data_IF_572414107813
#
_entry.id   IF_572414107813
#
_cell.length_a   1.000
_cell.length_b   1.000
_cell.length_c   1.000
_cell.angle_alpha   90.00
_cell.angle_beta   90.00
_cell.angle_gamma   90.00
#
_symmetry.space_group_name_H-M   'P 1'
#
loop_
_entity.id
_entity.type
_entity.pdbx_description
1 polymer ?
#
# COMPACT_ATOMS: atom_id res chain seq x y z
N UNK A 1 -24.60 12.58 -13.36
CA UNK A 1 -24.52 13.11 -15.01
C UNK A 1 -24.43 12.08 -16.10
N UNK A 2 -25.50 11.34 -17.21
CA UNK A 2 -25.03 10.11 -18.15
C UNK A 2 -23.98 11.04 -19.22
N UNK A 3 -23.31 10.98 -19.50
CA UNK A 3 -22.03 11.38 -20.49
C UNK A 3 -22.81 10.64 -21.69
N UNK A 4 -23.21 11.41 -22.52
CA UNK A 4 -23.99 10.83 -23.82
C UNK A 4 -22.25 10.57 -24.47
N UNK A 5 -22.31 9.44 -24.95
CA UNK A 5 -21.18 9.21 -26.13
C UNK A 5 -21.68 10.02 -27.09
N UNK A 6 -20.99 11.15 -27.33
CA UNK A 6 -20.72 11.43 -28.80
C UNK A 6 -20.14 10.88 -29.98
N UNK A 7 -20.87 10.75 -31.23
CA UNK A 7 -20.77 9.87 -31.93
C UNK A 7 -19.08 10.28 -32.31
N UNK A 8 -19.41 11.85 -32.30
CA UNK A 8 -17.56 11.93 -32.74
C UNK A 8 -16.28 11.46 -32.27
N UNK A 9 -17.23 11.22 -30.69
CA UNK A 9 -15.94 10.65 -29.87
C UNK A 9 -15.59 8.95 -29.85
N UNK A 10 -16.51 8.04 -30.58
CA UNK A 10 -16.16 7.22 -31.35
C UNK A 10 -15.39 7.01 -32.37
N UNK A 11 -15.54 8.08 -33.66
CA UNK A 11 -14.95 8.28 -34.50
C UNK A 11 -13.41 9.18 -34.67
N UNK A 12 -13.30 9.64 -33.38
CA UNK A 12 -11.78 9.87 -32.64
C UNK A 12 -11.01 9.03 -32.39
N UNK A 13 -11.45 8.07 -31.79
CA UNK A 13 -10.51 6.11 -31.25
C UNK A 13 -10.41 5.70 -32.36
N UNK A 14 -11.34 5.48 -33.31
CA UNK A 14 -10.89 5.19 -34.44
C UNK A 14 -9.96 5.84 -35.42
N UNK A 15 -10.04 7.26 -35.88
CA UNK A 15 -8.93 8.14 -36.28
C UNK A 15 -7.62 7.66 -35.49
N UNK A 16 -7.20 7.96 -34.11
CA UNK A 16 -6.26 7.94 -33.25
C UNK A 16 -5.58 6.20 -33.31
N UNK A 17 -6.41 5.21 -33.47
CA UNK A 17 -6.42 3.71 -33.80
C UNK A 17 -5.58 3.12 -35.23
N UNK A 18 -6.19 4.50 -35.61
CA UNK A 18 -5.45 4.08 -37.17
C UNK A 18 -4.15 4.79 -37.54
N UNK A 19 -4.22 5.93 -37.09
CA UNK A 19 -2.90 6.81 -36.99
C UNK A 19 -1.71 6.02 -36.78
N UNK A 20 -2.13 5.07 -35.42
CA UNK A 20 -1.00 4.71 -34.30
C UNK A 20 -0.77 3.29 -35.67
N UNK A 21 -1.61 2.37 -36.03
CA UNK A 21 -1.22 1.45 -36.67
C UNK A 21 -0.50 1.77 -38.08
N UNK A 22 -0.81 2.78 -38.79
CA UNK A 22 -0.43 2.71 -39.73
C UNK A 22 1.31 4.04 -39.63
N UNK A 23 1.29 4.31 -38.08
CA UNK A 23 2.55 4.93 -37.89
C UNK A 23 3.90 3.69 -37.60
N UNK A 24 3.24 2.56 -37.10
CA UNK A 24 4.06 1.43 -36.59
C UNK A 24 4.07 0.51 -37.79
N UNK A 25 3.64 0.41 -38.81
CA UNK A 25 3.68 -0.07 -39.95
C UNK A 25 4.34 0.76 -41.07
N UNK A 26 4.49 1.98 -41.08
CA UNK A 26 4.90 2.53 -42.61
C UNK A 26 6.36 3.54 -42.13
N UNK A 27 5.77 3.98 -41.02
CA UNK A 27 6.87 5.37 -40.46
C UNK A 27 7.97 4.22 -39.54
N UNK A 28 9.46 5.13 -39.58
CA UNK A 28 10.39 4.90 -38.76
C UNK A 28 10.07 4.35 -37.22
N UNK A 29 11.10 4.22 -36.61
CA UNK A 29 10.36 3.98 -35.70
C UNK A 29 10.56 4.92 -34.41
N UNK A 30 11.27 6.14 -34.38
CA UNK A 30 11.40 7.46 -33.65
C UNK A 30 9.99 7.98 -34.55
N UNK A 31 9.85 8.49 -35.26
CA UNK A 31 7.70 8.75 -35.98
C UNK A 31 7.20 7.97 -35.39
N UNK A 32 6.88 6.67 -35.06
CA UNK A 32 5.97 5.68 -34.80
C UNK A 32 5.76 5.71 -33.40
N UNK A 33 6.68 6.12 -32.58
CA UNK A 33 7.23 6.57 -30.92
C UNK A 33 6.49 8.11 -30.91
N UNK A 34 6.95 8.57 -31.60
CA UNK A 34 5.90 9.90 -31.46
C UNK A 34 4.58 10.23 -31.59
N UNK A 35 4.31 9.46 -32.74
CA UNK A 35 2.66 9.22 -32.64
C UNK A 35 1.44 8.40 -31.95
N UNK A 36 2.68 7.29 -31.29
CA UNK A 36 2.02 6.65 -30.36
C UNK A 36 2.09 6.88 -29.11
N UNK A 37 3.02 7.83 -28.32
CA UNK A 37 3.09 8.91 -27.39
C UNK A 37 2.04 9.74 -27.50
N UNK A 38 1.41 10.62 -28.38
CA UNK A 38 0.39 11.33 -28.38
C UNK A 38 -0.78 10.61 -28.56
N UNK A 39 -1.41 9.46 -28.89
CA UNK A 39 -2.24 8.83 -28.84
C UNK A 39 -2.67 7.82 -27.43
N UNK A 40 -1.02 7.47 -27.29
CA UNK A 40 -1.38 6.37 -25.90
C UNK A 40 -2.16 6.90 -24.52
N UNK A 41 -1.83 8.68 -24.02
CA UNK A 41 -2.54 8.80 -23.29
C UNK A 41 -3.86 9.46 -23.63
N UNK A 42 -4.52 9.75 -24.50
CA UNK A 42 -6.06 9.58 -25.12
C UNK A 42 -6.65 8.22 -24.97
N UNK A 43 -6.06 7.40 -24.84
CA UNK A 43 -6.90 6.39 -25.06
C UNK A 43 -7.10 5.77 -23.29
N UNK A 44 -6.03 6.03 -22.57
CA UNK A 44 -5.75 5.94 -20.93
C UNK A 44 -6.97 6.84 -19.89
N UNK A 45 -6.92 8.11 -20.69
CA UNK A 45 -7.63 9.03 -20.11
C UNK A 45 -9.13 8.38 -20.53
N UNK A 46 -9.47 7.90 -21.50
CA UNK A 46 -11.12 7.05 -21.76
C UNK A 46 -11.03 6.41 -21.38
N UNK A 47 -10.43 5.18 -20.55
CA UNK A 47 -10.06 3.83 -19.85
C UNK A 47 -9.75 3.06 -20.83
N UNK A 48 -9.00 3.22 -21.24
CA UNK A 48 -9.03 2.14 -22.93
C UNK A 48 -7.23 1.61 -22.92
N UNK A 49 -7.42 1.35 -21.38
CA UNK A 49 -5.79 0.76 -20.76
C UNK A 49 -5.19 -0.54 -21.89
N UNK A 50 -6.14 -1.18 -22.20
CA UNK A 50 -5.75 -2.76 -23.43
C UNK A 50 -5.15 -2.36 -24.54
N UNK A 51 -5.87 -1.34 -25.34
CA UNK A 51 -5.53 -0.65 -26.56
C UNK A 51 -4.41 0.05 -26.15
N UNK A 52 -4.22 0.89 -25.40
CA UNK A 52 -3.26 2.11 -25.24
C UNK A 52 -1.76 1.03 -24.69
N UNK A 53 -1.97 0.18 -23.77
CA UNK A 53 -0.72 -0.58 -23.76
C UNK A 53 -0.52 -1.65 -24.40
N UNK A 54 -0.96 -2.35 -26.16
CA UNK A 54 -0.96 -2.94 -27.07
C UNK A 54 0.16 -1.76 -28.01
N UNK A 55 -0.56 -0.80 -27.88
CA UNK A 55 0.40 0.71 -28.90
C UNK A 55 1.91 0.21 -28.43
N UNK A 56 2.12 0.92 -26.80
CA UNK A 56 3.18 0.82 -26.32
C UNK A 56 4.10 -0.21 -26.34
N UNK A 57 3.48 -1.83 -26.46
CA UNK A 57 4.05 -2.92 -26.77
C UNK A 57 4.91 -3.18 -27.94
N UNK A 58 3.55 -2.84 -29.69
CA UNK A 58 4.46 -2.59 -30.53
C UNK A 58 5.68 -1.58 -30.50
N UNK A 59 6.12 -1.36 -29.91
CA UNK A 59 6.97 -0.34 -30.10
C UNK A 59 8.08 -0.70 -28.99
N UNK A 60 8.53 -1.80 -28.34
CA UNK A 60 8.74 -2.29 -27.08
C UNK A 60 9.26 -1.08 -25.93
N UNK A 61 7.98 -0.09 -26.14
CA UNK A 61 7.93 0.56 -24.99
C UNK A 61 6.88 0.03 -23.70
N UNK A 62 7.95 -1.24 -23.06
CA UNK A 62 7.45 -2.09 -22.16
C UNK A 62 6.95 -1.10 -20.62
N UNK A 63 7.97 -0.05 -20.61
CA UNK A 63 7.49 0.69 -19.27
C UNK A 63 6.07 1.72 -19.30
N UNK A 64 6.14 1.93 -20.91
CA UNK A 64 4.54 2.55 -20.42
C UNK A 64 3.54 1.81 -20.90
N UNK A 65 3.80 0.43 -21.17
CA UNK A 65 2.68 -0.66 -21.22
C UNK A 65 2.22 -0.44 -19.71
N UNK A 66 3.25 -1.20 -19.22
CA UNK A 66 3.37 -1.00 -17.76
C UNK A 66 2.16 0.03 -17.04
N UNK A 67 3.01 1.43 -17.03
CA UNK A 67 2.07 2.19 -16.52
C UNK A 67 0.92 2.71 -16.87
N UNK A 68 0.30 2.18 -17.68
CA UNK A 68 -1.11 2.30 -18.22
C UNK A 68 -1.51 1.54 -17.45
N UNK A 69 -1.49 0.22 -17.18
CA UNK A 69 -1.88 -1.02 -16.63
C UNK A 69 -2.12 -0.54 -15.43
N UNK A 70 -0.87 -0.23 -14.80
CA UNK A 70 -1.14 0.48 -13.09
C UNK A 70 -1.74 1.80 -13.09
N UNK A 71 -2.17 2.85 -14.07
CA UNK A 71 -2.58 3.95 -14.38
C UNK A 71 -4.37 2.90 -14.31
N UNK A 72 -4.55 1.85 -15.09
CA UNK A 72 -5.39 1.51 -15.36
C UNK A 72 -6.55 0.30 -13.86
N UNK A 73 -5.67 -0.02 -12.81
CA UNK A 73 -5.57 -1.00 -11.95
C UNK A 73 -5.43 -1.90 -12.35
N UNK A 74 -5.18 -2.50 -13.46
CA UNK A 74 -4.89 -3.89 -13.99
C UNK A 74 -3.44 -4.80 -13.47
N UNK A 75 -3.58 -4.70 -12.27
CA UNK A 75 -1.94 -5.28 -11.75
C UNK A 75 -1.68 -5.98 -12.26
N UNK A 76 -2.61 -7.32 -12.29
CA UNK A 76 -2.62 -8.61 -13.43
C UNK A 76 -1.72 -8.41 -14.30
N UNK A 77 -2.34 -7.63 -15.10
CA UNK A 77 -1.80 -7.78 -16.62
C UNK A 77 0.08 -6.80 -16.64
N UNK A 78 0.18 -5.71 -15.97
CA UNK A 78 1.08 -5.32 -15.60
C UNK A 78 1.96 -6.06 -15.24
N UNK A 79 2.02 -6.79 -13.77
CA UNK A 79 3.01 -7.80 -13.61
C UNK A 79 3.19 -8.68 -14.55
N UNK A 80 2.15 -9.45 -15.64
CA UNK A 80 2.39 -10.27 -16.50
C UNK A 80 3.30 -9.61 -17.32
N UNK A 81 3.07 -8.26 -18.15
CA UNK A 81 3.95 -7.67 -18.84
C UNK A 81 5.32 -7.35 -18.63
N UNK A 82 5.55 -7.43 -17.18
CA UNK A 82 6.70 -7.28 -16.28
C UNK A 82 7.54 -8.39 -16.18
N UNK A 83 7.04 -9.70 -15.65
CA UNK A 83 7.24 -11.12 -15.74
C UNK A 83 8.05 -11.25 -17.26
N UNK A 84 7.13 -11.28 -18.02
CA UNK A 84 7.11 -11.91 -19.54
C UNK A 84 8.27 -10.98 -20.29
N UNK A 85 8.19 -9.85 -20.10
CA UNK A 85 9.08 -8.98 -21.20
C UNK A 85 9.78 -8.25 -20.89
N UNK A 86 10.00 -7.99 -19.34
CA UNK A 86 10.69 -7.29 -18.89
C UNK A 86 11.47 -7.27 -17.07
N UNK A 87 11.83 -8.19 -16.66
CA UNK A 87 11.34 -8.67 -15.56
C UNK A 87 12.19 -7.53 -13.89
N UNK A 88 13.21 -7.04 -14.50
CA UNK A 88 13.42 -5.97 -14.23
C UNK A 88 12.65 -4.65 -13.33
N UNK A 89 11.00 -4.62 -14.23
CA UNK A 89 10.10 -4.19 -13.65
C UNK A 89 8.92 -5.01 -12.39
N UNK A 90 9.85 -6.03 -12.07
CA UNK A 90 8.23 -6.59 -11.33
C UNK A 90 8.55 -5.72 -10.04
N UNK A 91 9.51 -5.55 -9.25
CA UNK A 91 9.65 -5.11 -8.51
C UNK A 91 9.00 -3.47 -8.90
N UNK A 92 8.99 -3.02 -10.01
CA UNK A 92 8.62 -1.63 -9.81
C UNK A 92 6.94 -1.46 -9.52
N UNK A 93 6.13 -2.55 -10.49
CA UNK A 93 5.03 -3.21 -10.32
C UNK A 93 4.22 -3.33 -8.79
N UNK A 94 5.10 -4.38 -7.75
CA UNK A 94 4.71 -4.38 -6.94
C UNK A 94 5.09 -3.35 -5.79
N UNK A 95 5.68 -2.51 -5.53
CA UNK A 95 6.16 -1.31 -5.17
C UNK A 95 4.82 -0.11 -5.48
N UNK A 96 4.77 -0.08 -6.80
CA UNK A 96 3.30 0.69 -7.19
C UNK A 96 1.91 0.11 -6.34
N UNK A 97 1.72 -0.86 -6.33
CA UNK A 97 0.40 -1.95 -5.73
C UNK A 97 0.52 -1.71 -4.28
N UNK A 98 1.50 -1.49 -3.90
CA UNK A 98 1.74 -1.47 -2.60
C UNK A 98 1.47 -0.18 -1.85
N UNK A 99 1.95 1.07 -2.55
CA UNK A 99 1.59 2.50 -2.51
C UNK A 99 -0.02 2.65 -2.67
N UNK A 100 -0.47 2.14 -3.49
CA UNK A 100 -2.24 2.18 -4.20
C UNK A 100 -2.90 1.61 -2.76
N UNK A 101 -2.98 0.48 -2.45
CA UNK A 101 -3.53 -0.35 -1.56
C UNK A 101 -3.13 0.22 0.12
N UNK A 102 -1.64 1.20 0.14
CA UNK A 102 -1.74 1.89 1.21
C UNK A 102 -2.38 3.53 0.87
N UNK A 103 -2.79 4.37 -0.29
CA UNK A 103 -3.67 5.10 -0.21
C UNK A 103 -4.79 4.94 -0.22
N UNK A 104 -5.82 3.84 -0.86
CA UNK A 104 -6.82 3.16 -0.85
C UNK A 104 -7.31 2.80 0.93
N UNK A 105 -6.14 3.03 1.80
CA UNK A 105 -6.60 2.07 3.17
C UNK A 105 -6.94 0.71 3.14
N UNK A 106 -6.89 0.04 2.36
CA UNK A 106 -7.18 -1.31 2.09
C UNK A 106 -5.99 -2.70 3.13
N UNK A 107 -6.35 -2.07 4.04
CA UNK A 107 -4.97 -3.18 5.17
C UNK A 107 -5.12 -4.27 4.51
N UNK A 108 -6.65 -4.77 4.49
CA UNK A 108 -6.46 -6.45 4.82
C UNK A 108 -5.52 -6.90 3.35
N UNK A 109 -5.96 -6.35 2.21
CA UNK A 109 -5.23 -6.76 1.14
C UNK A 109 -3.62 -6.77 1.54
N UNK A 110 -3.24 -5.71 1.79
CA UNK A 110 -1.71 -5.29 2.14
C UNK A 110 -1.39 -6.37 2.85
N UNK A 111 -2.08 -7.43 3.95
CA UNK A 111 -1.38 -8.08 4.48
C UNK A 111 -0.69 -9.52 4.24
N UNK A 112 -1.92 -9.69 2.60
CA UNK A 112 -0.87 -10.66 2.13
C UNK A 112 0.12 -10.44 1.66
N UNK A 113 0.99 -9.05 1.01
CA UNK A 113 1.67 -8.41 0.24
C UNK A 113 2.71 -7.76 1.14
N UNK A 114 2.47 -7.22 2.19
CA UNK A 114 3.85 -6.37 2.99
C UNK A 114 2.80 -6.32 4.17
N UNK A 115 3.09 -7.36 5.10
CA UNK A 115 2.53 -7.16 6.37
C UNK A 115 2.63 -6.65 7.12
N UNK A 116 4.24 -5.80 7.41
CA UNK A 116 4.69 -4.92 8.17
C UNK A 116 3.65 -3.72 7.51
N UNK A 117 4.15 -2.68 6.64
CA UNK A 117 3.06 -1.94 6.02
C UNK A 117 1.46 -1.87 6.06
N UNK A 118 1.53 -2.95 6.80
CA UNK A 118 -0.66 -3.11 7.03
C UNK A 118 -0.33 -3.28 8.31
N UNK A 119 0.70 -3.34 9.25
CA UNK A 119 0.30 -3.36 10.65
C UNK A 119 1.57 -1.74 10.93
N UNK A 120 1.41 -1.40 10.26
CA UNK A 120 2.22 0.05 9.96
C UNK A 120 0.72 1.04 10.28
N UNK A 121 -0.19 0.59 9.06
CA UNK A 121 -1.26 1.39 8.75
C UNK A 121 -2.43 0.89 9.78
N UNK A 122 -2.50 -0.39 10.27
CA UNK A 122 -3.20 -0.48 11.37
C UNK A 122 -2.87 0.27 12.37
N UNK A 123 -1.74 0.26 13.17
CA UNK A 123 -1.13 0.94 14.37
C UNK A 123 -1.97 2.44 14.00
N UNK A 124 -1.24 3.47 12.70
CA UNK A 124 -1.83 4.75 12.28
C UNK A 124 -2.80 4.79 12.78
N UNK A 125 -3.68 4.09 12.03
CA UNK A 125 -5.86 4.26 12.21
C UNK A 125 -6.09 4.19 13.74
N UNK A 126 -4.89 3.44 14.55
CA UNK A 126 -6.03 3.48 16.17
C UNK A 126 -6.11 1.93 16.23
N UNK A 127 -6.10 1.09 15.12
CA UNK A 127 -6.76 -0.01 15.00
C UNK A 127 -5.93 -1.12 15.45
N UNK A 128 -5.26 -0.94 16.87
CA UNK A 128 -4.43 -1.32 17.90
C UNK A 128 -4.74 -3.06 17.80
N UNK A 129 -5.96 -3.67 18.39
CA UNK A 129 -6.37 -4.70 18.09
C UNK A 129 -6.27 -6.07 17.41
N UNK A 130 -6.96 -5.10 15.94
CA UNK A 130 -6.38 -6.18 14.52
C UNK A 130 -5.02 -5.69 14.11
N UNK A 131 -3.93 -4.90 14.73
CA UNK A 131 -2.73 -4.68 14.64
C UNK A 131 -2.36 -6.27 15.44
N UNK A 132 -2.56 -6.18 16.55
CA UNK A 132 -1.58 -7.45 17.16
C UNK A 132 -2.11 -8.43 17.20
N UNK A 133 -3.21 -8.58 16.64
CA UNK A 133 -3.89 -9.88 16.42
C UNK A 133 -3.00 -10.48 14.46
N UNK A 134 -3.34 -9.73 14.03
CA UNK A 134 -2.23 -10.06 12.91
C UNK A 134 -0.80 -9.89 12.93
N UNK A 135 -0.15 -9.44 13.84
CA UNK A 135 1.32 -9.56 14.51
C UNK A 135 1.83 -10.61 15.33
N UNK A 136 0.99 -10.91 16.52
CA UNK A 136 0.93 -12.40 16.77
C UNK A 136 0.90 -13.27 15.89
N UNK A 137 0.18 -13.71 14.89
CA UNK A 137 0.27 -14.80 13.72
C UNK A 137 1.62 -14.58 13.05
N UNK A 138 2.61 -13.79 13.23
CA UNK A 138 4.03 -13.53 12.21
C UNK A 138 4.68 -14.42 12.93
N UNK A 139 5.40 -13.74 14.03
CA UNK A 139 6.69 -13.85 14.84
C UNK A 139 7.01 -13.37 15.84
N UNK A 140 7.32 -13.77 16.89
CA UNK A 140 7.87 -13.01 18.41
C UNK A 140 8.18 -11.79 18.05
N UNK A 141 9.53 -11.34 17.24
CA UNK A 141 9.94 -10.04 17.11
C UNK A 141 9.34 -8.92 16.42
N UNK A 142 8.35 -9.19 15.45
CA UNK A 142 7.14 -8.41 15.07
C UNK A 142 6.15 -8.07 15.82
N UNK A 143 5.50 -9.03 17.07
CA UNK A 143 4.50 -8.86 17.85
C UNK A 143 5.10 -7.91 18.72
N UNK A 144 5.90 -8.01 19.49
CA UNK A 144 6.82 -7.14 20.14
C UNK A 144 7.39 -5.89 19.52
N UNK A 145 7.67 -5.41 18.76
CA UNK A 145 7.49 -4.50 18.14
C UNK A 145 6.59 -3.69 18.41
N UNK A 146 5.01 -4.15 17.49
CA UNK A 146 4.23 -3.34 18.08
C UNK A 146 3.19 -3.28 18.82
N UNK A 147 3.71 -4.11 20.23
CA UNK A 147 3.11 -4.10 21.59
C UNK A 147 4.08 -2.94 22.22
N UNK A 148 5.35 -2.84 21.85
CA UNK A 148 6.04 -1.92 22.86
C UNK A 148 5.63 -0.12 21.98
N UNK A 149 5.31 -0.22 20.66
CA UNK A 149 4.57 0.80 19.66
C UNK A 149 2.92 1.45 20.74
N UNK A 150 2.28 0.23 20.90
CA UNK A 150 0.84 0.28 21.38
C UNK A 150 0.82 0.78 22.79
N UNK A 151 1.95 0.12 23.69
CA UNK A 151 2.46 0.55 24.89
C UNK A 151 2.95 2.07 25.06
N UNK A 152 3.61 2.38 23.92
CA UNK A 152 4.44 3.86 24.38
C UNK A 152 3.12 4.85 23.42
N UNK A 153 2.33 4.63 23.12
CA UNK A 153 0.53 5.11 23.03
C UNK A 153 0.01 5.31 23.63
N UNK A 154 -0.44 4.14 24.51
CA UNK A 154 -1.07 4.32 25.62
C UNK A 154 -0.64 5.17 27.07
N UNK A 155 0.48 5.22 26.70
CA UNK A 155 1.31 5.91 27.86
C UNK A 155 1.56 7.31 27.83
N UNK A 156 1.33 7.81 26.12
CA UNK A 156 1.35 9.05 25.90
C UNK A 156 0.09 9.27 26.52
N UNK A 157 -1.41 8.50 26.53
CA UNK A 157 -2.71 9.43 26.35
C UNK A 157 -2.83 8.98 27.96
N UNK A 158 -1.74 8.99 28.98
CA UNK A 158 -2.25 8.63 30.19
C UNK A 158 -2.51 7.74 30.51
N UNK A 159 -3.42 6.58 29.87
CA UNK A 159 -3.81 5.09 30.09
C UNK A 159 -3.10 3.73 30.45
N UNK A 160 -1.98 3.78 31.50
CA UNK A 160 -1.04 3.23 32.37
C UNK A 160 -1.02 1.88 32.76
N UNK A 161 -2.78 1.79 32.96
CA UNK A 161 -3.16 0.15 33.65
C UNK A 161 -3.16 -0.09 32.07
N UNK A 162 -3.92 -0.02 31.72
CA UNK A 162 -3.89 -0.40 29.96
C UNK A 162 -2.68 -0.65 29.35
N UNK A 163 -2.04 0.17 29.63
CA UNK A 163 -0.31 -0.61 29.17
C UNK A 163 0.25 -1.75 29.92
N UNK A 164 0.15 -1.58 30.97
CA UNK A 164 0.50 -2.68 31.85
C UNK A 164 -0.44 -3.98 31.43
N UNK A 165 -1.40 -4.00 31.11
CA UNK A 165 -2.10 -5.05 31.04
C UNK A 165 -2.20 -5.61 29.92
N UNK A 166 -1.63 -4.88 28.82
CA UNK A 166 -1.10 -5.35 27.36
C UNK A 166 0.67 -5.92 27.83
N UNK A 167 1.21 -5.24 28.54
CA UNK A 167 2.40 -6.41 28.80
C UNK A 167 2.35 -7.93 29.72
N UNK A 168 1.32 -7.56 30.09
CA UNK A 168 0.67 -9.13 31.02
C UNK A 168 0.40 -9.93 30.02
N UNK A 169 -0.45 -9.38 28.87
CA UNK A 169 -1.09 -10.32 28.63
C UNK A 169 0.04 -11.03 27.00
N UNK A 170 0.83 -9.51 26.54
CA UNK A 170 1.47 -10.58 25.66
C UNK A 170 3.42 -11.09 26.13
N UNK A 171 3.32 -10.47 27.42
CA UNK A 171 4.93 -10.53 27.92
C UNK A 171 5.73 -9.18 27.56
N UNK A 172 6.51 -8.86 28.46
CA UNK A 172 7.67 -7.92 28.91
C UNK A 172 9.22 -8.60 28.22
N UNK A 173 9.42 -8.80 26.30
CA UNK A 173 10.87 -9.27 26.59
C UNK A 173 12.14 -8.26 27.15
N UNK A 174 13.36 -8.62 27.62
CA UNK A 174 14.33 -7.69 27.91
C UNK A 174 15.27 -7.45 26.83
N UNK A 175 14.57 -6.59 26.17
CA UNK A 175 14.99 -5.97 24.73
C UNK A 175 15.47 -4.47 25.18
N UNK A 176 17.02 -4.36 25.49
CA UNK A 176 17.54 -2.55 25.89
C UNK A 176 16.25 -1.46 25.08
N UNK A 177 15.79 -1.53 23.79
CA UNK A 177 15.54 -0.23 23.17
C UNK A 177 13.86 0.16 24.06
N UNK A 178 12.92 -0.94 24.66
CA UNK A 178 11.89 -0.74 24.94
C UNK A 178 12.43 -0.65 27.09
N UNK A 179 13.84 -0.50 26.99
CA UNK A 179 13.91 -0.14 28.89
C UNK A 179 13.24 0.91 29.21
N UNK A 180 13.30 2.28 28.71
CA UNK A 180 12.64 3.35 28.61
C UNK A 180 11.17 3.61 28.75
N UNK A 181 10.83 2.31 27.93
CA UNK A 181 8.58 2.31 28.19
C UNK A 181 8.97 1.59 29.59
N UNK A 182 8.97 0.70 29.88
CA UNK A 182 9.13 -0.04 30.81
C UNK A 182 9.30 0.89 32.21
N UNK A 183 10.20 1.58 32.43
CA UNK A 183 10.96 2.58 32.97
C UNK A 183 9.56 3.95 33.15
N UNK A 184 8.99 4.25 32.06
CA UNK A 184 7.71 4.97 32.38
C UNK A 184 7.06 4.55 32.76
N UNK A 185 6.24 3.38 32.17
CA UNK A 185 5.07 2.29 32.89
C UNK A 185 5.52 2.66 34.34
N UNK A 186 6.32 2.19 34.86
CA UNK A 186 6.85 1.37 36.18
C UNK A 186 6.47 2.66 36.92
N UNK A 187 6.87 4.64 36.65
CA UNK A 187 6.78 5.38 37.34
C UNK A 187 5.45 6.12 36.98
N UNK A 188 4.53 6.02 35.64
CA UNK A 188 3.61 6.44 36.13
C UNK A 188 2.32 5.35 36.64
N UNK A 189 2.42 4.46 37.09
CA UNK A 189 1.88 3.32 37.97
C UNK A 189 2.40 3.54 39.26
N UNK A 190 3.22 4.02 39.50
CA UNK A 190 3.45 4.44 41.24
C UNK A 190 2.95 6.05 41.56
N UNK A 191 2.78 6.90 40.63
CA UNK A 191 2.16 7.93 40.35
C UNK A 191 0.69 8.17 40.71
N UNK A 192 -0.22 6.82 40.29
CA UNK A 192 -1.43 7.04 40.08
C UNK A 192 -2.23 7.16 41.41
N UNK A 193 -2.93 8.34 41.17
CA UNK A 193 -4.02 8.66 42.37
C UNK A 193 -4.53 7.29 43.16
N UNK A 194 -5.09 7.33 44.41
CA UNK A 194 -6.01 6.72 45.40
C UNK A 194 -5.15 5.39 45.02
N UNK A 195 -3.81 5.08 44.84
CA UNK A 195 -3.41 3.55 45.40
C UNK A 195 -2.61 3.53 46.29
N UNK A 196 -1.96 4.76 47.23
CA UNK A 196 -1.81 4.72 48.58
C UNK A 196 -2.34 4.18 49.57
N UNK A 197 -3.69 4.26 49.29
CA UNK A 197 -4.79 3.70 50.65
C UNK A 197 -4.32 1.94 50.88
N UNK A 198 -5.54 2.01 52.13
CA UNK A 198 -5.32 0.83 52.47
C UNK A 198 -6.38 -0.36 51.74
N UNK A 199 -7.14 -0.12 51.20
CA UNK A 199 -8.25 -0.15 50.10
C UNK A 199 -7.21 -1.04 48.76
N UNK A 200 -5.98 -0.30 48.79
CA UNK A 200 -5.20 -1.09 47.54
C UNK A 200 -4.55 -2.12 47.66
N UNK A 201 -4.54 -2.86 48.98
CA UNK A 201 -3.96 -4.04 49.27
C UNK A 201 -4.45 -4.98 49.42
N UNK A 202 -5.95 -5.31 49.07
CA UNK A 202 -7.22 -6.04 49.69
C UNK A 202 -6.86 -6.82 48.20
N UNK A 203 -6.05 -7.70 47.98
CA UNK A 203 -6.27 -9.10 46.41
C UNK A 203 -6.98 -10.21 47.01
#
# INVERSE_FOLDING_TARGET
MKVKDDPNTALMEKCWAKAAELSIKFLSADQAVEVVQMVGPRFAQRRKFDTAAELYLNLDLIKEAIDVFIQGEEWNKAKRVAKEMEPRYEDYVDQKYKEQLKNQGKVDSLVGVDVMAALDLYAEKGQWDKCLETASKQNFKILHKYVALYATHLIKEGAALKALQLYIQHGAPPNPQNFNIYKRLFLDLINLPDTDGPESYRI
#
